data_IF_659183548309
#
_entry.id   IF_659183548309
#
_cell.length_a   1.000
_cell.length_b   1.000
_cell.length_c   1.000
_cell.angle_alpha   90.00
_cell.angle_beta   90.00
_cell.angle_gamma   90.00
#
_symmetry.space_group_name_H-M   'P 1'
#
loop_
_entity.id
_entity.type
_entity.pdbx_description
1 polymer ?
#
# COMPACT_ATOMS: atom_id res chain seq x y z
N UNK A 1 2.83 -12.41 19.24
CA UNK A 1 1.49 -11.71 19.18
C UNK A 1 0.75 -11.41 17.65
N UNK A 2 0.09 -11.76 17.23
CA UNK A 2 -0.50 -11.32 15.74
C UNK A 2 -1.22 -10.18 15.71
N UNK A 3 -0.91 -9.29 15.00
CA UNK A 3 -2.26 -7.97 14.98
C UNK A 3 -2.98 -7.97 13.81
N UNK A 4 -3.78 -7.91 14.41
CA UNK A 4 -5.04 -7.47 13.25
C UNK A 4 -5.58 -6.47 12.42
N UNK A 5 -4.73 -6.31 11.13
CA UNK A 5 -4.64 -5.46 10.50
C UNK A 5 -5.68 -5.14 9.50
N UNK A 6 -6.57 -4.25 9.82
CA UNK A 6 -7.78 -3.98 8.65
C UNK A 6 -7.28 -3.29 7.69
N UNK A 7 -7.75 -4.43 6.73
CA UNK A 7 -6.65 -4.30 5.41
C UNK A 7 -7.66 -2.91 4.54
N UNK A 8 -9.14 -2.58 4.56
CA UNK A 8 -9.91 -1.29 4.53
C UNK A 8 -9.37 -0.11 4.68
N UNK A 9 -9.03 -0.03 5.91
CA UNK A 9 -9.08 1.33 6.25
C UNK A 9 -7.39 1.29 5.96
N UNK A 10 -6.34 0.51 6.10
CA UNK A 10 -4.59 0.63 5.59
C UNK A 10 -5.17 1.06 3.83
N UNK A 11 -5.57 0.41 2.82
CA UNK A 11 -6.05 1.08 1.93
C UNK A 11 -5.79 1.98 1.48
N UNK A 12 -7.19 2.71 2.54
CA UNK A 12 -7.94 3.86 2.84
C UNK A 12 -6.78 5.25 3.00
N UNK A 13 -6.29 4.67 4.38
CA UNK A 13 -4.72 5.54 4.63
C UNK A 13 -4.07 5.91 3.67
N UNK A 14 -3.24 4.44 3.07
CA UNK A 14 -2.09 4.76 2.37
C UNK A 14 -2.39 5.43 1.11
N UNK A 15 -3.79 5.14 0.18
CA UNK A 15 -4.21 6.07 -0.63
C UNK A 15 -4.16 8.03 -0.47
N UNK A 16 -4.42 8.35 0.70
CA UNK A 16 -4.58 9.79 1.07
C UNK A 16 -2.67 10.23 1.09
N UNK A 17 -1.66 9.59 1.37
CA UNK A 17 -0.32 9.66 1.07
C UNK A 17 0.38 9.33 0.32
N UNK A 18 0.38 9.93 -0.83
CA UNK A 18 1.24 9.84 -2.24
C UNK A 18 2.41 9.91 -1.76
N UNK A 19 3.03 10.26 -0.60
CA UNK A 19 4.45 9.63 -0.61
C UNK A 19 5.17 8.41 -0.14
N UNK A 20 3.72 7.60 0.03
CA UNK A 20 4.08 6.33 0.16
C UNK A 20 3.75 5.51 -0.84
N UNK A 21 2.97 6.17 -1.85
CA UNK A 21 2.88 5.03 -3.29
C UNK A 21 3.21 5.29 -4.57
N UNK A 22 3.50 6.96 -4.87
CA UNK A 22 3.00 7.31 -6.02
C UNK A 22 4.71 7.77 -5.93
N UNK A 23 4.96 7.09 -6.85
CA UNK A 23 6.90 7.37 -7.58
C UNK A 23 7.00 8.44 -8.26
N UNK A 24 5.68 9.41 -8.82
CA UNK A 24 5.74 10.06 -9.95
C UNK A 24 5.47 11.64 -9.10
N UNK A 25 4.87 11.61 -7.36
CA UNK A 25 5.03 12.08 -6.31
C UNK A 25 6.49 13.10 -5.86
N UNK A 26 6.89 14.29 -6.35
CA UNK A 26 8.00 14.73 -5.22
C UNK A 26 8.30 14.26 -3.88
N UNK A 27 6.92 14.08 -3.05
CA UNK A 27 7.00 13.61 -2.01
C UNK A 27 7.28 12.06 -1.94
N UNK A 28 7.69 11.77 -2.60
CA UNK A 28 8.27 9.81 -2.71
C UNK A 28 9.38 9.97 -2.16
N UNK A 29 10.22 10.53 -2.27
CA UNK A 29 11.69 10.62 -2.32
C UNK A 29 12.10 11.88 -0.36
N UNK A 30 10.95 12.07 -0.08
CA UNK A 30 11.53 12.63 1.08
C UNK A 30 11.06 11.68 2.51
N UNK A 31 11.84 11.30 3.12
CA UNK A 31 11.73 10.15 4.08
C UNK A 31 11.19 10.66 5.08
N UNK A 32 11.35 12.12 5.63
CA UNK A 32 10.75 12.90 6.88
C UNK A 32 9.36 12.37 6.80
N UNK A 33 8.56 13.23 5.11
CA UNK A 33 7.70 12.52 5.02
C UNK A 33 7.06 11.54 4.76
N UNK A 34 7.49 10.29 4.83
CA UNK A 34 7.44 8.71 4.94
C UNK A 34 7.18 8.21 6.06
N UNK A 35 8.36 8.63 6.39
CA UNK A 35 8.47 8.15 8.15
C UNK A 35 7.14 8.69 8.96
N UNK A 36 6.96 9.95 8.87
CA UNK A 36 5.99 10.60 9.61
C UNK A 36 4.37 10.01 8.91
N UNK A 37 4.15 9.93 7.80
CA UNK A 37 3.27 9.46 7.24
C UNK A 37 2.91 7.68 7.70
N UNK A 38 4.08 7.06 7.83
CA UNK A 38 3.91 5.72 8.79
C UNK A 38 3.66 5.81 10.02
N UNK A 39 3.58 6.40 10.38
CA UNK A 39 3.83 6.93 12.06
C UNK A 39 2.02 7.22 12.04
N UNK A 40 0.97 8.16 11.61
CA UNK A 40 0.03 8.41 11.61
C UNK A 40 -0.72 7.13 11.38
N UNK A 41 -0.23 6.05 9.93
CA UNK A 41 -0.99 4.90 9.60
C UNK A 41 -1.02 4.07 10.99
N UNK A 42 0.38 4.02 11.18
CA UNK A 42 0.31 2.63 12.48
C UNK A 42 -0.96 3.24 13.74
N UNK A 43 -0.80 5.07 14.21
CA UNK A 43 -1.24 5.25 15.14
C UNK A 43 -2.95 5.09 14.88
N UNK A 44 -3.67 5.14 13.42
CA UNK A 44 -5.05 5.29 12.72
C UNK A 44 -5.43 3.56 13.11
N UNK A 45 -3.89 2.78 12.52
CA UNK A 45 -4.66 0.93 12.75
C UNK A 45 -4.71 1.09 13.89
N UNK A 46 -4.37 1.26 15.21
CA UNK A 46 -3.69 0.56 16.45
C UNK A 46 -3.76 2.01 17.31
N UNK A 47 -5.40 1.71 18.51
CA UNK A 47 -5.75 3.06 19.25
C UNK A 47 -4.46 3.55 20.41
N UNK A 48 -3.94 2.20 21.06
CA UNK A 48 -3.14 2.19 21.90
C UNK A 48 -1.31 2.24 21.05
N UNK A 49 -1.07 2.46 19.77
CA UNK A 49 0.13 2.62 19.47
C UNK A 49 1.29 3.37 20.37
N UNK A 50 0.51 4.55 20.51
CA UNK A 50 1.57 5.12 21.18
C UNK A 50 1.97 4.50 22.37
N UNK A 51 0.96 3.53 22.95
CA UNK A 51 1.62 3.40 24.66
C UNK A 51 2.42 1.84 24.69
N UNK A 52 2.42 1.28 23.25
CA UNK A 52 3.35 0.28 23.04
C UNK A 52 4.63 0.77 22.97
N UNK A 53 5.57 -0.36 23.74
CA UNK A 53 6.85 -0.26 23.79
C UNK A 53 8.13 -0.10 22.48
N UNK A 54 9.12 0.47 22.07
CA UNK A 54 9.65 0.58 21.69
C UNK A 54 9.79 -0.80 19.99
N UNK A 55 9.95 -2.06 21.15
CA UNK A 55 9.67 -3.22 19.85
C UNK A 55 9.12 -3.98 19.47
N UNK A 56 7.53 -3.37 20.44
CA UNK A 56 6.07 -3.41 19.90
C UNK A 56 6.02 -2.95 18.40
N UNK A 57 6.07 -1.62 18.63
CA UNK A 57 5.92 -0.34 17.76
C UNK A 57 6.81 -1.06 16.30
N UNK A 58 7.69 -1.42 16.43
CA UNK A 58 8.75 -2.42 15.15
C UNK A 58 8.34 -3.31 14.67
N UNK A 59 8.18 -4.43 15.37
CA UNK A 59 6.99 -5.71 15.12
C UNK A 59 6.02 -5.35 14.76
N UNK A 60 4.93 -4.14 15.13
CA UNK A 60 3.60 -3.70 14.77
C UNK A 60 3.95 -2.84 12.77
N UNK A 61 4.77 -2.32 13.00
CA UNK A 61 5.10 -1.55 11.99
C UNK A 61 5.78 -2.07 10.55
N UNK A 62 6.62 -2.90 11.33
CA UNK A 62 6.72 -4.45 9.73
C UNK A 62 5.63 -5.06 9.66
N UNK A 63 5.18 -5.24 10.18
CA UNK A 63 3.40 -6.50 10.04
C UNK A 63 2.92 -5.39 9.17
N UNK A 64 2.25 -4.26 9.24
CA UNK A 64 1.18 -3.09 8.64
C UNK A 64 2.39 -2.98 7.15
N UNK A 65 3.46 -3.31 6.96
CA UNK A 65 4.20 -2.58 5.93
C UNK A 65 4.76 -3.93 5.42
N UNK A 66 5.00 -5.12 5.91
CA UNK A 66 4.65 -6.01 5.63
C UNK A 66 2.92 -6.23 4.44
N UNK A 67 1.76 -6.26 5.14
CA UNK A 67 0.74 -6.59 5.06
C UNK A 67 0.12 -5.66 3.72
N UNK A 68 0.52 -4.44 3.54
CA UNK A 68 0.84 -3.55 2.50
C UNK A 68 1.43 -3.73 1.17
N UNK A 69 2.53 -4.02 1.40
CA UNK A 69 3.44 -4.93 0.01
C UNK A 69 2.74 -6.28 -0.26
N UNK A 70 2.52 -6.95 0.26
CA UNK A 70 1.51 -8.32 -0.21
C UNK A 70 -0.11 -8.09 -0.59
N UNK A 71 -0.47 -6.93 -0.52
CA UNK A 71 -2.11 -6.57 -1.29
C UNK A 71 -1.41 -5.32 -2.12
N UNK A 72 -0.20 -4.44 -2.37
CA UNK A 72 0.12 -4.06 -3.25
C UNK A 72 0.43 -4.95 -4.52
N UNK A 73 1.10 -6.14 -3.91
CA UNK A 73 1.96 -6.81 -5.07
C UNK A 73 1.10 -7.94 -6.06
N UNK A 74 -0.11 -8.32 -5.33
CA UNK A 74 -1.04 -9.29 -5.68
C UNK A 74 -1.91 -8.59 -6.91
N UNK A 75 -2.23 -7.29 -6.20
CA UNK A 75 -2.87 -6.12 -7.06
C UNK A 75 -1.85 -5.85 -8.81
N UNK A 76 -0.91 -6.09 -8.22
CA UNK A 76 0.18 -5.63 -9.63
C UNK A 76 0.01 -7.06 -10.41
N UNK A 77 0.22 -8.02 -9.95
CA UNK A 77 -0.35 -9.55 -10.48
C UNK A 77 -1.37 -9.40 -11.36
N UNK A 78 -2.33 -8.82 -10.60
CA UNK A 78 -3.90 -8.56 -11.05
C UNK A 78 -3.97 -7.94 -12.38
N UNK A 79 -3.23 -6.72 -12.38
CA UNK A 79 -2.92 -5.91 -13.51
C UNK A 79 -2.28 -6.32 -14.65
N UNK A 80 -1.32 -7.14 -14.13
CA UNK A 80 -0.07 -7.44 -15.66
C UNK A 80 -1.16 -8.66 -15.89
N UNK A 81 -1.47 -9.26 -15.60
CA UNK A 81 -2.62 -10.50 -16.08
C UNK A 81 -3.79 -9.79 -16.95
N UNK A 82 -4.31 -9.11 -16.19
CA UNK A 82 -5.47 -8.48 -17.08
C UNK A 82 -4.61 -7.90 -18.38
N UNK A 83 -3.61 -7.12 -18.35
CA UNK A 83 -3.20 -6.63 -19.85
C UNK A 83 -2.43 -7.62 -20.88
N UNK A 84 -2.02 -8.50 -20.33
CA UNK A 84 -1.14 -9.44 -21.14
C UNK A 84 -2.54 -10.82 -21.35
N UNK A 85 -3.81 -11.40 -20.64
CA UNK A 85 -4.27 -12.04 -20.82
C UNK A 85 -4.74 -12.04 -22.65
N UNK A 86 -4.89 -13.50 -23.03
CA UNK A 86 -6.01 -13.05 -24.32
C UNK A 86 -6.86 -13.62 -24.40
N UNK A 87 -7.55 -13.74 -22.63
CA UNK A 87 -9.14 -14.10 -22.32
C UNK A 87 -9.57 -13.31 -21.15
N UNK A 88 -10.66 -12.82 -21.32
CA UNK A 88 -11.27 -11.95 -20.64
C UNK A 88 -10.93 -12.28 -19.14
N UNK A 89 -10.46 -11.46 -18.47
CA UNK A 89 -10.74 -12.46 -16.58
C UNK A 89 -12.10 -11.48 -16.69
N UNK A 90 -12.65 -12.35 -15.69
CA UNK A 90 -13.96 -12.31 -15.21
C UNK A 90 -13.97 -11.82 -13.73
N UNK A 91 -13.33 -12.48 -13.13
CA UNK A 91 -12.87 -11.99 -11.82
C UNK A 91 -12.04 -10.78 -11.34
N UNK A 92 -12.83 -10.11 -10.76
CA UNK A 92 -12.13 -8.71 -10.08
C UNK A 92 -11.06 -9.20 -9.01
N UNK A 93 -10.18 -8.26 -8.34
CA UNK A 93 -9.66 -8.24 -7.37
C UNK A 93 -10.27 -7.81 -6.19
N UNK A 94 -10.41 -8.63 -5.35
CA UNK A 94 -11.24 -8.53 -4.24
C UNK A 94 -11.01 -6.74 -3.27
N UNK A 95 -9.96 -6.22 -3.56
CA UNK A 95 -9.58 -4.82 -3.51
C UNK A 95 -9.45 -3.72 -4.93
N UNK A 96 -9.91 -4.29 -5.55
CA UNK A 96 -9.71 -3.76 -7.07
C UNK A 96 -10.30 -2.13 -7.04
N UNK A 97 -11.31 -1.65 -7.01
CA UNK A 97 -12.51 -0.50 -6.48
C UNK A 97 -11.48 0.24 -5.98
N UNK A 98 -10.55 -0.54 -4.63
CA UNK A 98 -10.03 0.49 -3.55
C UNK A 98 -8.69 0.87 -3.76
N UNK A 99 -8.27 0.01 -4.96
CA UNK A 99 -6.20 0.05 -5.26
C UNK A 99 -6.33 0.23 -6.88
N UNK A 100 -7.38 1.07 -7.71
CA UNK A 100 -7.38 1.37 -8.73
C UNK A 100 -6.50 3.00 -8.97
N UNK A 101 -5.95 3.21 -8.05
CA UNK A 101 -5.34 4.78 -7.89
C UNK A 101 -4.16 4.36 -7.96
N UNK A 102 -3.53 2.92 -7.79
CA UNK A 102 -1.81 2.67 -8.46
C UNK A 102 -2.05 1.99 -9.69
N UNK A 103 -3.38 2.28 -10.24
CA UNK A 103 -3.31 2.09 -12.06
C UNK A 103 -1.73 3.22 -12.10
N UNK A 104 -1.93 4.54 -11.69
CA UNK A 104 -1.41 5.74 -12.16
C UNK A 104 0.29 5.04 -12.07
N UNK A 105 1.14 4.68 -11.07
CA UNK A 105 2.03 3.92 -11.40
C UNK A 105 2.60 2.83 -12.11
N UNK A 106 1.53 1.84 -12.60
CA UNK A 106 1.77 0.85 -13.10
C UNK A 106 1.88 1.20 -14.58
N UNK A 107 0.78 2.16 -15.04
CA UNK A 107 0.51 2.67 -16.60
C UNK A 107 2.32 3.25 -16.68
N UNK A 108 2.91 4.45 -15.56
CA UNK A 108 3.66 5.05 -15.90
C UNK A 108 5.05 4.17 -15.81
N UNK A 109 4.94 3.08 -15.55
CA UNK A 109 6.03 1.95 -15.77
C UNK A 109 6.18 1.55 -16.98
N UNK A 110 4.51 1.39 -17.73
CA UNK A 110 4.86 0.90 -19.26
C UNK A 110 5.36 2.02 -20.59
N UNK A 111 5.50 3.03 -19.76
CA UNK A 111 6.07 4.10 -20.41
C UNK A 111 7.31 4.35 -20.83
N UNK A 112 7.99 3.96 -19.64
CA UNK A 112 9.65 3.84 -19.20
C UNK A 112 10.22 2.82 -20.15
N UNK A 113 9.49 1.24 -20.39
CA UNK A 113 9.72 0.70 -20.94
C UNK A 113 9.38 0.46 -22.83
N UNK A 114 8.97 1.62 -23.35
CA UNK A 114 9.19 1.47 -24.58
C UNK A 114 9.99 2.73 -25.04
#
# INVERSE_FOLDING_TARGET
MTYSVDIETLIHLIRERPCIWDKTSIEYRDRIKIATSWREIFSALHDDFYLLRENEKMVFGNEVQKKWNNIRDSFRKYVVQVKHSSVPITKKYVYYERLKFLNKIYDFDDLKTK
#
